data_IF_634674395864
#
_entry.id   IF_634674395864
#
_cell.length_a   1.000
_cell.length_b   1.000
_cell.length_c   1.000
_cell.angle_alpha   90.00
_cell.angle_beta   90.00
_cell.angle_gamma   90.00
#
_symmetry.space_group_name_H-M   'P 1'
#
loop_
_entity.id
_entity.type
_entity.pdbx_description
1 polymer ?
#
# COMPACT_ATOMS: atom_id res chain seq x y z
N UNK A 1 -10.46 -1.05 -38.77
CA UNK A 1 -9.45 -0.75 -39.09
C UNK A 1 -8.79 0.13 -37.99
N UNK A 2 -9.10 1.08 -38.35
CA UNK A 2 -8.51 2.82 -37.05
C UNK A 2 -8.74 2.29 -35.33
N UNK A 3 -9.78 1.83 -35.07
CA UNK A 3 -10.27 1.22 -33.73
C UNK A 3 -9.77 0.10 -33.15
N UNK A 4 -9.00 -0.68 -33.88
CA UNK A 4 -8.15 -2.04 -33.93
C UNK A 4 -6.87 -1.33 -33.45
N UNK A 5 -6.38 -0.64 -34.31
CA UNK A 5 -4.89 -0.17 -33.82
C UNK A 5 -5.07 1.01 -32.30
N UNK A 6 -5.65 1.44 -32.44
CA UNK A 6 -6.37 2.10 -30.72
C UNK A 6 -6.15 1.57 -29.94
N UNK A 7 -6.92 0.08 -29.40
CA UNK A 7 -7.17 -0.66 -28.74
C UNK A 7 -5.68 -1.29 -28.95
N UNK A 8 -5.15 -2.23 -30.02
CA UNK A 8 -3.82 -2.21 -29.69
C UNK A 8 -2.70 -1.50 -29.10
N UNK A 9 -3.25 -0.26 -29.62
CA UNK A 9 -2.04 0.92 -28.37
C UNK A 9 -2.67 0.91 -26.89
N UNK A 10 -3.54 1.12 -26.79
CA UNK A 10 -3.74 0.96 -25.25
C UNK A 10 -3.62 -0.08 -24.58
N UNK A 11 -3.91 -1.73 -25.08
CA UNK A 11 -2.98 -2.52 -24.31
C UNK A 11 -1.48 -2.40 -24.40
N UNK A 12 -0.85 -2.19 -25.67
CA UNK A 12 0.47 -1.92 -25.64
C UNK A 12 0.79 -1.15 -24.46
N UNK A 13 0.23 -0.01 -23.93
CA UNK A 13 0.56 1.41 -22.77
C UNK A 13 0.12 0.47 -21.18
N UNK A 14 -0.51 -0.34 -21.48
CA UNK A 14 -1.34 -1.09 -20.71
C UNK A 14 -0.24 -2.19 -20.11
N UNK A 15 0.67 -3.03 -20.85
CA UNK A 15 1.58 -3.84 -21.12
C UNK A 15 3.10 -3.33 -20.50
N UNK A 16 3.14 -1.66 -21.01
CA UNK A 16 4.43 -1.70 -20.85
C UNK A 16 4.50 -0.72 -19.36
N UNK A 17 3.33 -0.48 -18.45
CA UNK A 17 3.04 -0.28 -17.30
C UNK A 17 3.57 -1.34 -16.47
N UNK A 18 2.78 -2.36 -16.82
CA UNK A 18 3.47 -3.35 -16.08
C UNK A 18 4.57 -3.96 -16.28
N UNK A 19 5.01 -4.06 -17.31
CA UNK A 19 6.24 -3.86 -17.50
C UNK A 19 7.26 -2.97 -16.49
N UNK A 20 7.11 -1.74 -16.62
CA UNK A 20 7.80 -0.76 -15.75
C UNK A 20 7.33 -1.15 -14.10
N UNK A 21 6.11 -1.25 -13.96
CA UNK A 21 6.64 -2.20 -12.56
C UNK A 21 6.89 -2.84 -12.21
N UNK A 22 6.57 -4.08 -12.78
CA UNK A 22 7.81 -5.34 -12.59
C UNK A 22 9.12 -5.03 -12.66
N UNK A 23 9.48 -4.25 -13.20
CA UNK A 23 11.10 -4.05 -13.20
C UNK A 23 11.62 -2.64 -12.10
N UNK A 24 10.55 -1.80 -11.62
CA UNK A 24 10.73 -1.93 -10.36
C UNK A 24 10.88 -2.84 -9.39
N UNK A 25 9.58 -3.20 -9.40
CA UNK A 25 9.91 -4.28 -8.08
C UNK A 25 11.24 -5.07 -7.98
N UNK A 26 11.74 -5.25 -9.29
CA UNK A 26 13.37 -5.93 -8.91
C UNK A 26 14.08 -5.43 -7.88
N UNK A 27 13.94 -3.86 -7.36
CA UNK A 27 14.50 -3.08 -7.06
C UNK A 27 14.86 -3.35 -5.85
N UNK A 28 13.35 -3.73 -5.32
CA UNK A 28 13.22 -4.16 -3.83
C UNK A 28 13.73 -5.77 -3.11
N UNK A 29 14.40 -5.42 -2.78
CA UNK A 29 14.98 -6.40 -1.53
C UNK A 29 13.54 -6.89 -0.76
N UNK A 30 13.22 -8.66 -0.78
CA UNK A 30 12.40 -9.16 0.13
C UNK A 30 13.02 -9.51 1.22
N UNK A 31 14.21 -9.53 1.80
CA UNK A 31 14.69 -10.22 2.93
C UNK A 31 15.09 -9.53 3.94
N UNK A 32 14.48 -8.22 4.00
CA UNK A 32 14.33 -7.37 4.90
C UNK A 32 13.03 -6.34 5.31
N UNK A 33 12.47 -5.73 6.75
CA UNK A 33 11.83 -5.25 6.83
C UNK A 33 12.53 -3.56 6.50
N UNK A 34 11.48 -2.95 5.96
CA UNK A 34 11.67 -1.65 5.90
C UNK A 34 10.99 -0.59 7.11
N UNK A 35 11.39 0.49 7.19
CA UNK A 35 11.15 1.59 8.61
C UNK A 35 11.17 2.55 7.96
N UNK A 36 12.06 3.00 6.80
CA UNK A 36 12.13 4.09 6.01
C UNK A 36 11.20 3.94 4.60
N UNK A 37 10.15 5.38 4.39
CA UNK A 37 9.49 5.19 3.60
C UNK A 37 10.35 5.19 2.11
N UNK A 38 9.48 5.23 1.16
CA UNK A 38 9.74 5.50 -0.57
C UNK A 38 8.60 6.33 -1.24
N UNK A 39 9.10 7.41 -1.28
CA UNK A 39 8.13 8.58 -2.11
C UNK A 39 7.81 7.92 -3.14
N UNK A 40 8.90 7.35 -3.82
CA UNK A 40 9.19 6.91 -5.24
C UNK A 40 7.73 5.71 -5.34
N UNK A 41 7.82 4.58 -4.20
CA UNK A 41 7.20 3.44 -4.59
C UNK A 41 5.86 3.80 -3.79
N UNK A 42 5.62 4.79 -2.74
CA UNK A 42 4.68 5.12 -2.25
C UNK A 42 3.57 5.79 -3.09
N UNK A 43 4.12 6.45 -4.62
CA UNK A 43 3.19 7.28 -5.56
C UNK A 43 2.85 6.01 -6.72
N UNK A 44 4.14 4.93 -7.02
CA UNK A 44 3.52 4.19 -7.55
C UNK A 44 2.32 3.24 -7.33
N UNK A 45 2.32 2.75 -6.31
CA UNK A 45 1.62 1.96 -4.91
C UNK A 45 0.08 3.42 -4.92
N UNK A 46 0.33 4.32 -4.95
CA UNK A 46 -1.07 5.82 -5.33
C UNK A 46 -1.51 5.55 -6.89
N UNK A 47 -0.83 5.35 -7.64
CA UNK A 47 -0.85 5.67 -8.85
C UNK A 47 -1.89 4.11 -9.11
N UNK A 48 -0.91 2.88 -8.80
CA UNK A 48 -1.96 1.57 -9.20
C UNK A 48 -2.74 1.54 -9.02
N UNK A 49 -3.38 1.69 -7.61
CA UNK A 49 -4.21 1.39 -6.87
C UNK A 49 -5.39 2.52 -7.33
N UNK A 50 -5.00 3.42 -7.32
CA UNK A 50 -5.90 4.77 -7.97
C UNK A 50 -6.31 4.49 -9.19
N UNK A 51 -5.71 4.14 -10.27
CA UNK A 51 -6.15 3.61 -11.33
C UNK A 51 -7.08 2.46 -11.12
N UNK A 52 -7.19 1.26 -10.44
CA UNK A 52 -7.62 -0.08 -10.15
C UNK A 52 -8.97 1.06 -9.50
N UNK A 53 -9.20 1.35 -8.34
CA UNK A 53 -10.09 2.16 -7.87
C UNK A 53 -10.81 3.17 -8.96
N UNK A 54 -10.36 3.38 -9.90
CA UNK A 54 -11.45 4.70 -10.76
C UNK A 54 -12.01 3.83 -11.80
N UNK A 55 -11.00 2.31 -12.34
CA UNK A 55 -11.92 1.40 -13.59
C UNK A 55 -12.63 0.43 -12.61
N UNK A 56 -12.96 0.48 -11.29
CA UNK A 56 -13.73 -0.79 -10.62
C UNK A 56 -14.92 0.26 -10.48
N UNK A 57 -14.66 1.74 -10.64
CA UNK A 57 -15.74 2.57 -10.60
C UNK A 57 -16.20 3.05 -8.88
N UNK A 58 -15.22 2.81 -7.96
CA UNK A 58 -15.40 2.77 -6.72
C UNK A 58 -15.77 4.46 -6.00
N UNK A 59 -16.63 4.26 -5.38
CA UNK A 59 -17.06 5.56 -4.86
C UNK A 59 -17.07 5.68 -3.09
N UNK A 60 -15.97 6.95 -2.46
CA UNK A 60 -15.88 6.54 -1.79
C UNK A 60 -16.93 8.41 -0.74
N UNK A 61 -17.09 7.68 0.18
CA UNK A 61 -18.26 8.72 0.74
C UNK A 61 -17.32 8.44 2.28
N UNK A 62 -16.78 9.69 3.07
CA UNK A 62 -15.72 9.57 3.43
C UNK A 62 -16.25 10.53 5.00
N UNK A 63 -16.08 10.52 6.36
CA UNK A 63 -17.22 11.23 7.07
C UNK A 63 -15.86 11.28 8.23
N UNK A 64 -15.44 12.40 9.49
CA UNK A 64 -15.40 13.09 10.31
C UNK A 64 -14.01 12.73 10.17
N UNK A 65 -13.37 13.64 8.84
CA UNK A 65 -11.68 13.19 8.59
C UNK A 65 -11.13 14.72 9.65
N UNK A 66 -12.29 15.45 10.11
CA UNK A 66 -11.57 16.76 10.57
C UNK A 66 -11.31 16.75 11.80
N UNK A 67 -11.53 15.44 12.33
CA UNK A 67 -11.61 14.82 13.84
C UNK A 67 -10.00 14.45 13.98
N UNK A 68 -9.56 13.96 12.72
CA UNK A 68 -7.81 13.36 12.82
C UNK A 68 -7.20 14.28 13.22
N UNK A 69 -6.36 14.52 14.19
CA UNK A 69 -5.14 15.60 13.97
C UNK A 69 -3.92 15.69 12.98
N UNK A 70 -4.06 16.66 12.04
CA UNK A 70 -3.12 16.45 10.69
C UNK A 70 -1.33 16.52 11.19
N UNK A 71 -1.05 17.54 12.55
CA UNK A 71 0.29 17.31 13.04
C UNK A 71 1.00 16.52 13.55
N UNK A 72 0.18 14.73 13.76
CA UNK A 72 0.66 13.84 14.47
C UNK A 72 0.47 12.43 13.30
N UNK A 73 1.77 11.61 13.23
CA UNK A 73 1.27 10.52 13.31
C UNK A 73 0.64 9.44 14.09
N UNK A 74 -0.69 9.32 13.54
CA UNK A 74 -1.23 8.36 14.68
C UNK A 74 -1.58 6.56 14.25
N UNK A 75 -1.87 6.17 15.35
CA UNK A 75 -1.79 4.28 15.10
C UNK A 75 -3.86 4.23 14.47
N UNK A 76 -3.84 4.18 13.16
CA UNK A 76 -5.39 3.94 12.99
C UNK A 76 -5.61 2.59 12.81
N UNK A 77 -6.66 2.18 13.70
CA UNK A 77 -7.33 0.89 14.08
C UNK A 77 -8.26 1.04 13.05
N UNK A 78 -9.02 -0.05 12.17
CA UNK A 78 -9.88 -0.52 11.52
C UNK A 78 -10.26 -1.67 11.58
N UNK A 79 -12.01 -1.87 11.15
CA UNK A 79 -12.83 -2.94 11.72
C UNK A 79 -12.57 -3.16 9.97
N UNK A 80 -12.30 -4.01 9.30
CA UNK A 80 -12.41 -4.69 7.54
C UNK A 80 -13.59 -5.49 7.55
N UNK A 81 -14.61 -5.04 6.55
CA UNK A 81 -15.39 -6.30 6.35
C UNK A 81 -15.06 -6.15 5.06
N UNK A 82 -14.21 -5.98 4.33
CA UNK A 82 -13.26 -6.32 2.59
C UNK A 82 -11.87 -6.47 2.83
N UNK A 83 -11.60 -7.39 1.82
CA UNK A 83 -9.96 -7.23 1.45
C UNK A 83 -9.70 -6.08 0.45
N UNK A 84 -11.28 -4.88 0.28
CA UNK A 84 -10.16 -3.82 -0.32
C UNK A 84 -11.08 -2.50 0.77
N UNK A 85 -10.44 -3.12 1.87
CA UNK A 85 -10.89 -1.88 2.51
C UNK A 85 -9.71 -1.64 3.28
N UNK A 86 -8.47 -1.93 2.70
CA UNK A 86 -7.16 -1.60 3.19
C UNK A 86 -6.78 -0.42 2.16
N UNK A 87 -7.20 -0.83 1.00
CA UNK A 87 -6.72 -0.31 -0.74
C UNK A 87 -7.62 1.44 -0.29
N UNK A 88 -9.05 1.58 0.28
CA UNK A 88 -9.72 2.44 0.56
C UNK A 88 -9.01 3.75 1.31
N UNK A 89 -8.75 2.82 2.77
CA UNK A 89 -7.98 3.26 4.06
C UNK A 89 -6.70 4.38 2.91
N UNK A 90 -6.00 3.01 2.61
CA UNK A 90 -4.57 4.13 2.01
C UNK A 90 -4.94 5.38 0.95
N UNK A 91 -5.88 5.43 0.42
CA UNK A 91 -6.24 6.55 -0.07
C UNK A 91 -6.72 7.37 0.52
N UNK A 92 -7.93 7.26 1.51
CA UNK A 92 -8.31 8.17 2.29
C UNK A 92 -7.56 9.00 3.47
N UNK A 93 -6.49 7.70 4.06
CA UNK A 93 -5.19 8.36 5.08
C UNK A 93 -3.91 8.71 4.00
N UNK A 94 -3.78 9.04 2.98
CA UNK A 94 -2.93 9.42 2.18
C UNK A 94 -2.33 10.32 2.95
N UNK A 95 -2.73 11.37 3.57
CA UNK A 95 -2.14 12.55 4.20
C UNK A 95 -0.73 12.17 5.49
N UNK A 96 -1.43 11.04 5.99
CA UNK A 96 -0.34 10.68 6.91
C UNK A 96 0.48 9.38 6.69
N UNK A 97 0.95 8.79 5.56
CA UNK A 97 1.60 8.20 4.54
C UNK A 97 1.63 6.86 5.52
N UNK A 98 0.91 6.56 5.88
CA UNK A 98 0.38 5.27 6.92
C UNK A 98 1.14 4.10 6.49
N UNK A 99 2.01 2.97 6.85
CA UNK A 99 2.40 1.84 6.74
C UNK A 99 1.33 0.53 7.69
N UNK A 100 0.93 -0.07 6.48
CA UNK A 100 -0.11 -0.75 7.18
C UNK A 100 0.37 -2.46 8.10
N UNK A 101 0.06 -2.91 8.53
CA UNK A 101 -0.11 -4.30 9.06
C UNK A 101 -1.09 -5.06 8.51
N UNK A 102 -0.19 -6.22 8.06
CA UNK A 102 -1.10 -6.88 6.64
C UNK A 102 -0.73 -8.12 6.63
N UNK A 103 -1.59 -9.25 5.96
CA UNK A 103 -1.47 -10.46 6.20
C UNK A 103 -0.17 -10.91 5.21
N UNK A 104 0.63 -12.02 5.35
CA UNK A 104 2.00 -12.56 4.71
C UNK A 104 1.45 -12.71 3.77
N UNK A 105 0.58 -13.20 3.36
CA UNK A 105 0.07 -13.60 1.36
C UNK A 105 -0.09 -12.49 1.02
N UNK A 106 -0.31 -11.30 0.95
CA UNK A 106 -0.19 -9.91 0.53
C UNK A 106 1.05 -9.84 -0.20
N UNK A 107 2.44 -10.40 1.05
CA UNK A 107 3.54 -9.84 0.60
C UNK A 107 4.44 -11.10 -0.48
N UNK A 108 3.73 -11.95 -0.74
CA UNK A 108 3.64 -13.27 -1.71
C UNK A 108 3.02 -12.81 -3.16
N UNK A 109 2.25 -11.84 -3.40
CA UNK A 109 1.34 -11.30 -4.75
C UNK A 109 2.97 -10.24 -5.14
N UNK A 110 2.82 -11.08 -7.01
CA UNK A 110 4.16 -10.63 -7.61
C UNK A 110 3.79 -9.34 -7.85
N UNK A 111 4.96 -8.68 -7.79
CA UNK A 111 4.95 -6.99 -7.71
C UNK A 111 4.51 -6.43 -6.64
N UNK A 112 3.13 -6.39 -6.48
CA UNK A 112 2.73 -5.77 -5.39
C UNK A 112 3.27 -6.05 -3.96
N UNK A 113 3.84 -7.28 -3.57
CA UNK A 113 4.02 -7.95 -2.41
C UNK A 113 5.41 -7.44 -2.17
N UNK A 114 6.13 -7.16 -3.25
CA UNK A 114 7.77 -6.00 -3.38
C UNK A 114 7.35 -4.33 -3.11
N UNK A 115 6.10 -4.09 -3.81
CA UNK A 115 6.37 -2.97 -4.00
C UNK A 115 5.73 -2.05 -2.30
N UNK A 116 4.34 -2.96 -1.63
CA UNK A 116 4.04 -2.65 -0.41
C UNK A 116 5.36 -2.42 0.90
N UNK A 117 5.91 -3.84 0.18
CA UNK A 117 7.01 -4.14 1.60
C UNK A 117 7.92 -2.54 1.33
N UNK A 118 8.17 -1.96 0.70
CA UNK A 118 8.54 -0.69 0.00
C UNK A 118 8.21 0.50 0.69
N UNK A 119 7.03 0.15 0.64
CA UNK A 119 6.22 1.34 1.41
C UNK A 119 5.90 1.04 2.64
N UNK A 120 6.78 0.48 3.63
CA UNK A 120 6.46 0.07 5.01
C UNK A 120 5.44 -0.91 5.57
N UNK A 121 5.05 -1.24 4.77
CA UNK A 121 3.76 -2.81 5.60
C UNK A 121 4.61 -3.57 5.18
N UNK A 122 3.68 -4.27 7.15
CA UNK A 122 4.63 -5.25 7.63
C UNK A 122 3.65 -6.54 7.39
N UNK A 123 4.66 -7.63 7.60
CA UNK A 123 3.64 -8.68 7.59
C UNK A 123 3.55 -9.15 8.98
N UNK A 124 1.60 -9.65 9.69
CA UNK A 124 1.75 -9.98 10.84
C UNK A 124 1.40 -11.42 10.54
N UNK A 125 2.19 -12.81 11.40
CA UNK A 125 1.81 -14.07 11.47
C UNK A 125 1.07 -14.04 12.59
N UNK A 126 -0.43 -14.41 12.80
CA UNK A 126 -0.85 -14.39 13.96
C UNK A 126 -0.54 -15.71 14.79
N UNK A 127 -0.15 -16.74 13.59
CA UNK A 127 0.05 -17.97 13.98
C UNK A 127 1.55 -17.87 15.07
N UNK A 128 2.65 -17.47 14.85
CA UNK A 128 3.98 -17.43 15.64
C UNK A 128 3.84 -15.77 16.47
N UNK A 129 3.49 -15.89 17.31
CA UNK A 129 3.72 -15.04 18.72
C UNK A 129 5.01 -14.25 18.75
N UNK A 130 6.22 -15.18 18.32
CA UNK A 130 7.40 -14.33 18.41
C UNK A 130 7.66 -13.52 16.98
N UNK A 131 6.90 -13.92 16.12
CA UNK A 131 7.06 -12.69 14.67
C UNK A 131 5.80 -11.56 14.70
N UNK A 132 4.63 -12.00 15.48
CA UNK A 132 3.73 -10.76 15.69
C UNK A 132 4.06 -9.88 16.29
N UNK A 133 5.21 -10.13 17.77
CA UNK A 133 6.01 -9.37 17.96
C UNK A 133 6.85 -8.01 17.46
N UNK A 134 7.83 -9.33 16.41
CA UNK A 134 8.22 -8.21 15.98
C UNK A 134 8.01 -7.35 14.69
N UNK A 135 6.73 -7.73 14.54
CA UNK A 135 5.82 -6.53 13.56
C UNK A 135 5.59 -5.51 14.79
N UNK A 136 4.78 -5.86 15.65
CA UNK A 136 4.83 -5.00 16.70
C UNK A 136 5.54 -4.25 16.73
N UNK A 137 6.96 -4.35 17.71
CA UNK A 137 7.91 -3.58 17.65
C UNK A 137 8.32 -2.63 16.15
N UNK A 138 8.21 -3.06 15.07
CA UNK A 138 8.40 -2.47 14.17
C UNK A 138 7.23 -1.36 13.60
N UNK A 139 6.20 -1.85 13.98
CA UNK A 139 5.00 -0.76 13.72
C UNK A 139 5.36 0.51 15.04
N UNK A 140 5.37 0.22 16.27
CA UNK A 140 6.50 0.86 17.63
C UNK A 140 7.25 1.91 16.79
N UNK A 141 8.22 1.85 16.33
CA UNK A 141 9.72 2.04 15.98
C UNK A 141 9.12 3.23 14.57
N UNK A 142 8.23 2.59 13.97
CA UNK A 142 7.75 3.09 12.70
C UNK A 142 7.12 4.79 13.38
N UNK A 143 6.21 4.55 14.33
CA UNK A 143 5.30 5.70 14.92
C UNK A 143 6.21 6.26 15.92
N UNK A 144 7.16 6.02 16.36
CA UNK A 144 8.33 6.59 17.30
C UNK A 144 9.21 7.81 16.12
N UNK A 145 9.47 7.15 15.10
CA UNK A 145 10.05 7.82 14.11
C UNK A 145 9.45 9.01 13.72
N UNK A 146 7.96 9.35 13.67
CA UNK A 146 6.90 10.38 13.36
C UNK A 146 7.15 10.79 12.11
N UNK A 147 7.58 9.92 10.67
CA UNK A 147 7.67 10.19 9.67
C UNK A 147 6.23 9.47 8.92
N UNK A 148 5.77 8.68 9.76
CA UNK A 148 4.45 7.73 9.04
C UNK A 148 3.46 7.42 10.35
N UNK A 149 2.20 7.37 9.97
CA UNK A 149 1.53 6.43 10.97
C UNK A 149 1.25 5.18 10.36
N UNK A 150 0.91 4.15 11.29
CA UNK A 150 0.12 3.16 10.86
C UNK A 150 -0.62 2.42 10.95
N UNK A 151 -1.61 1.79 10.22
CA UNK A 151 -2.90 1.11 10.01
C UNK A 151 -2.85 -0.43 10.49
N UNK A 152 -3.79 -0.77 11.15
CA UNK A 152 -4.20 -2.37 11.78
C UNK A 152 -5.38 -2.71 11.15
#
# INVERSE_FOLDING_TARGET
MIIIYILGGIIAIFLMYILFLFVCSLFVRTDRQYTEDSRFYRHLLYGATGFAMWFLRVKMHVTGMEKIPVDVKPLFVGNHLSNYDPLIEWHVFKKWDVAFVSKPENFKIPIFGRIIRRCCFMPIDRSDPGKALSTIKTATEILQKGDMAVGV
#
